data_IF_578927390708
#
_entry.id   IF_578927390708
#
_cell.length_a   1.000
_cell.length_b   1.000
_cell.length_c   1.000
_cell.angle_alpha   90.00
_cell.angle_beta   90.00
_cell.angle_gamma   90.00
#
_symmetry.space_group_name_H-M   'P 1'
#
loop_
_entity.id
_entity.type
_entity.pdbx_description
1 polymer ?
#
# COMPACT_ATOMS: atom_id res chain seq x y z
N UNK A 1 3.55 -32.41 -47.57
CA UNK A 1 4.61 -31.26 -46.65
C UNK A 1 3.51 -30.52 -45.92
N UNK A 2 2.17 -30.28 -46.02
CA UNK A 2 1.29 -29.33 -45.31
C UNK A 2 1.10 -30.14 -43.94
N UNK A 3 0.52 -31.33 -43.52
CA UNK A 3 0.10 -31.59 -42.58
C UNK A 3 1.07 -31.50 -41.53
N UNK A 4 2.16 -31.66 -41.99
CA UNK A 4 2.94 -31.90 -40.69
C UNK A 4 3.59 -30.00 -39.78
N UNK A 5 3.20 -28.90 -40.76
CA UNK A 5 3.03 -28.17 -40.30
C UNK A 5 2.08 -27.34 -39.46
N UNK A 6 0.93 -27.91 -40.11
CA UNK A 6 -0.31 -27.68 -39.22
C UNK A 6 -0.52 -27.93 -37.53
N UNK A 7 0.37 -29.20 -37.42
CA UNK A 7 0.68 -29.96 -36.16
C UNK A 7 1.48 -29.41 -35.46
N UNK A 8 2.63 -28.61 -35.82
CA UNK A 8 3.85 -27.56 -35.34
C UNK A 8 2.81 -26.65 -34.76
N UNK A 9 1.99 -25.68 -35.35
CA UNK A 9 1.60 -24.54 -35.11
C UNK A 9 0.54 -24.96 -34.09
N UNK A 10 -0.16 -26.01 -33.80
CA UNK A 10 -0.92 -26.45 -32.97
C UNK A 10 -0.73 -26.73 -31.47
N UNK A 11 0.28 -27.04 -31.69
CA UNK A 11 1.80 -27.25 -30.51
C UNK A 11 2.08 -26.44 -29.76
N UNK A 12 2.52 -24.95 -30.43
CA UNK A 12 2.99 -23.84 -30.19
C UNK A 12 1.57 -22.81 -29.16
N UNK A 13 0.53 -23.03 -29.43
CA UNK A 13 -0.61 -22.21 -28.65
C UNK A 13 -1.18 -22.82 -27.28
N UNK A 14 -0.40 -23.58 -26.49
CA UNK A 14 -0.42 -24.35 -25.26
C UNK A 14 0.83 -24.48 -24.14
N UNK A 15 1.30 -23.24 -24.41
CA UNK A 15 1.80 -22.53 -23.27
C UNK A 15 1.03 -21.25 -21.95
N UNK A 16 0.58 -21.69 -20.88
CA UNK A 16 -0.15 -21.23 -20.16
C UNK A 16 0.28 -19.77 -19.92
N UNK A 17 -0.64 -18.79 -20.41
CA UNK A 17 -0.26 -17.38 -20.34
C UNK A 17 -0.38 -17.60 -18.61
N UNK A 18 1.29 -17.33 -18.24
CA UNK A 18 1.82 -17.25 -16.96
C UNK A 18 0.73 -15.88 -16.17
N UNK A 19 -0.02 -16.58 -14.98
CA UNK A 19 -1.44 -15.51 -14.58
C UNK A 19 -0.25 -14.20 -13.85
N UNK A 20 -0.66 -13.45 -14.28
CA UNK A 20 -0.05 -11.62 -13.61
C UNK A 20 -0.96 -11.72 -12.09
N UNK A 21 -1.37 -12.96 -11.52
CA UNK A 21 -2.21 -13.17 -10.23
C UNK A 21 -0.98 -13.25 -9.39
N UNK A 22 -1.21 -12.24 -8.32
CA UNK A 22 -0.24 -13.02 -6.89
C UNK A 22 -1.85 -13.45 -5.90
N UNK A 23 -1.02 -14.88 -5.55
CA UNK A 23 -1.73 -14.78 -4.57
C UNK A 23 -1.24 -15.15 -3.26
N UNK A 24 -1.62 -14.52 -2.19
CA UNK A 24 -1.57 -14.13 -1.12
C UNK A 24 -2.03 -15.07 -0.18
N UNK A 25 -1.57 -16.19 0.32
CA UNK A 25 -2.15 -17.30 2.03
C UNK A 25 -2.03 -16.62 2.86
N UNK A 26 -2.98 -16.59 3.46
CA UNK A 26 -2.34 -15.71 5.06
C UNK A 26 -2.81 -16.39 6.29
N UNK A 27 -1.76 -17.29 7.04
CA UNK A 27 -2.60 -18.24 8.37
C UNK A 27 -1.36 -17.96 9.42
N UNK A 28 -2.27 -18.84 10.40
CA UNK A 28 -1.46 -18.57 11.48
C UNK A 28 -2.44 -19.23 13.04
N UNK A 29 -1.51 -18.89 14.44
CA UNK A 29 -1.90 -19.11 15.50
C UNK A 29 -2.66 -18.05 15.60
N UNK A 30 -4.08 -19.07 16.50
CA UNK A 30 -5.44 -17.84 17.28
C UNK A 30 -4.65 -17.00 17.79
N UNK A 31 -5.10 -15.52 17.52
CA UNK A 31 -4.80 -14.16 18.30
C UNK A 31 -2.84 -13.87 17.63
N UNK A 32 -2.59 -14.34 16.75
CA UNK A 32 -1.16 -14.35 16.81
C UNK A 32 -1.24 -12.72 15.59
N UNK A 33 -2.79 -12.63 15.14
CA UNK A 33 -2.80 -11.01 14.35
C UNK A 33 -3.76 -11.10 12.95
N UNK A 34 -3.53 -12.83 12.00
CA UNK A 34 -4.07 -13.04 10.80
C UNK A 34 -5.20 -12.03 10.60
N UNK A 35 -5.81 -11.22 11.26
CA UNK A 35 -7.29 -10.36 10.88
C UNK A 35 -6.86 -9.66 10.74
N UNK A 36 -5.39 -8.43 11.74
CA UNK A 36 -4.93 -7.85 10.98
C UNK A 36 -3.67 -7.66 10.02
N UNK A 37 -3.20 -8.51 9.88
CA UNK A 37 -2.71 -8.63 8.55
C UNK A 37 -3.62 -8.64 7.24
N UNK A 38 -4.73 -9.80 7.29
CA UNK A 38 -5.70 -9.64 6.17
C UNK A 38 -6.30 -7.91 5.90
N UNK A 39 -6.77 -7.22 6.92
CA UNK A 39 -6.97 -5.74 6.75
C UNK A 39 -5.61 -4.70 5.83
N UNK A 40 -4.68 -5.03 6.93
CA UNK A 40 -3.44 -4.52 5.61
C UNK A 40 -2.95 -4.60 4.51
N UNK A 41 -3.69 -6.07 3.85
CA UNK A 41 -3.49 -6.23 2.64
C UNK A 41 -4.53 -6.00 1.94
N UNK A 42 -5.66 -5.59 2.18
CA UNK A 42 -7.25 -5.27 2.07
C UNK A 42 -6.49 -3.59 1.55
N UNK A 43 -5.73 -2.72 2.61
CA UNK A 43 -5.94 -1.27 2.62
C UNK A 43 -4.92 -1.34 1.59
N UNK A 44 -3.60 -2.74 1.10
CA UNK A 44 -2.72 -2.62 -0.20
C UNK A 44 -3.18 -3.13 -1.31
N UNK A 45 -5.00 -2.83 -1.43
CA UNK A 45 -5.44 -3.07 -2.84
C UNK A 45 -5.42 -4.89 -3.11
N UNK A 46 -5.26 -5.72 -1.85
CA UNK A 46 -5.81 -7.40 -2.24
C UNK A 46 -6.82 -7.03 -1.82
N UNK A 47 -7.91 -8.21 -2.85
CA UNK A 47 -9.04 -8.81 -2.76
C UNK A 47 -8.96 -10.04 -1.71
N UNK A 48 -9.35 -9.69 -0.28
CA UNK A 48 -9.20 -10.69 0.77
C UNK A 48 -10.35 -11.30 0.43
N UNK A 49 -10.38 -13.02 0.88
CA UNK A 49 -11.09 -13.70 1.49
C UNK A 49 -10.63 -14.34 2.70
N UNK A 50 -11.70 -14.61 3.76
CA UNK A 50 -11.37 -14.91 5.13
C UNK A 50 -12.12 -16.01 5.38
N UNK A 51 -11.51 -17.21 5.93
CA UNK A 51 -12.93 -18.05 6.55
C UNK A 51 -12.89 -19.30 5.31
N UNK A 52 -12.62 -19.16 4.24
CA UNK A 52 -13.33 -19.79 3.21
C UNK A 52 -12.75 -21.04 3.16
N UNK A 53 -13.45 -22.53 3.39
CA UNK A 53 -13.44 -24.00 2.95
C UNK A 53 -12.26 -24.06 2.14
N UNK A 54 -11.05 -24.83 2.59
CA UNK A 54 -9.89 -25.24 1.65
C UNK A 54 -10.13 -25.64 0.37
N UNK A 55 -10.97 -26.46 0.43
CA UNK A 55 -12.00 -27.22 -1.38
C UNK A 55 -12.15 -26.24 -1.91
N UNK A 56 -12.90 -24.86 -1.70
CA UNK A 56 -13.27 -24.25 -2.17
C UNK A 56 -11.88 -22.96 -2.62
N UNK A 57 -10.82 -23.14 -1.98
CA UNK A 57 -10.24 -22.06 -2.22
C UNK A 57 -9.17 -21.77 -3.70
N UNK A 58 -9.15 -22.74 -4.53
CA UNK A 58 -8.75 -22.91 -5.87
C UNK A 58 -10.11 -22.40 -6.64
N UNK A 59 -11.61 -22.89 -6.88
CA UNK A 59 -12.52 -22.35 -7.66
C UNK A 59 -12.26 -21.21 -7.05
N UNK A 60 -12.46 -20.86 -6.15
CA UNK A 60 -12.91 -19.39 -5.46
C UNK A 60 -11.70 -18.39 -6.19
N UNK A 61 -10.47 -18.91 -6.24
CA UNK A 61 -9.49 -17.81 -6.92
C UNK A 61 -9.67 -18.09 -8.36
N UNK A 62 -9.66 -18.95 -8.97
CA UNK A 62 -9.72 -18.93 -10.18
C UNK A 62 -11.14 -17.87 -10.50
N UNK A 63 -12.03 -18.03 -10.17
CA UNK A 63 -13.06 -17.29 -10.44
C UNK A 63 -13.17 -15.91 -10.65
N UNK A 64 -12.98 -15.52 -9.24
CA UNK A 64 -12.50 -13.84 -9.12
C UNK A 64 -11.37 -13.82 -9.91
N UNK A 65 -10.31 -14.06 -10.42
CA UNK A 65 -9.43 -13.95 -11.56
C UNK A 65 -9.72 -13.59 -13.13
N UNK A 66 -10.62 -14.56 -13.32
CA UNK A 66 -11.15 -14.79 -14.61
C UNK A 66 -12.25 -13.83 -14.62
N UNK A 67 -13.16 -13.48 -13.78
CA UNK A 67 -14.35 -12.54 -14.15
C UNK A 67 -14.18 -11.34 -13.56
N UNK A 68 -13.24 -10.84 -13.09
CA UNK A 68 -12.39 -9.53 -12.14
C UNK A 68 -11.27 -9.52 -12.03
N UNK A 69 -10.69 -8.09 -12.52
CA UNK A 69 -9.71 -7.42 -12.95
C UNK A 69 -8.82 -7.45 -11.88
N UNK A 70 -8.66 -8.58 -10.51
CA UNK A 70 -8.09 -9.09 -9.51
C UNK A 70 -7.09 -9.24 -9.76
N UNK A 71 -5.88 -8.52 -9.81
CA UNK A 71 -4.28 -9.07 -9.56
C UNK A 71 -3.38 -9.43 -8.33
N UNK A 72 -4.57 -8.93 -7.61
CA UNK A 72 -3.71 -9.48 -5.77
C UNK A 72 -4.93 -10.01 -5.23
N UNK A 73 -4.76 -11.38 -4.80
CA UNK A 73 -5.90 -11.92 -4.22
C UNK A 73 -5.02 -12.49 -2.58
N UNK A 74 -5.70 -11.97 -1.37
CA UNK A 74 -4.98 -12.75 -0.41
C UNK A 74 -6.19 -13.97 0.33
N UNK A 75 -6.11 -14.96 0.56
CA UNK A 75 -6.44 -15.51 1.23
C UNK A 75 -6.23 -16.13 2.50
N UNK A 76 -7.25 -16.00 3.88
CA UNK A 76 -7.01 -16.64 5.17
C UNK A 76 -7.49 -17.59 5.77
N UNK A 77 -6.78 -18.49 5.94
CA UNK A 77 -6.74 -19.64 6.52
C UNK A 77 -6.52 -19.97 7.84
N UNK A 78 -8.05 -20.32 8.92
CA UNK A 78 -7.26 -20.81 10.04
C UNK A 78 -7.41 -22.18 10.24
N UNK A 79 -7.37 -21.82 11.56
CA UNK A 79 -7.60 -23.56 12.38
C UNK A 79 -9.09 -24.37 11.96
N UNK A 80 -10.04 -23.03 11.92
CA UNK A 80 -11.61 -23.83 11.76
C UNK A 80 -11.74 -24.75 10.47
N UNK A 81 -10.75 -23.87 9.60
CA UNK A 81 -11.27 -24.37 8.05
C UNK A 81 -10.29 -25.67 7.65
N UNK A 82 -8.83 -25.39 8.38
CA UNK A 82 -7.77 -26.69 8.22
C UNK A 82 -8.62 -27.71 8.92
N UNK A 83 -9.05 -27.52 10.17
CA UNK A 83 -9.38 -28.74 10.78
C UNK A 83 -10.70 -29.55 10.64
N UNK A 84 -11.09 -29.72 9.49
CA UNK A 84 -12.26 -30.51 8.73
C UNK A 84 -11.36 -30.88 7.54
N UNK A 85 -10.29 -30.40 6.78
CA UNK A 85 -9.67 -30.45 5.38
C UNK A 85 -8.07 -31.05 5.29
N UNK A 86 -7.43 -31.13 6.59
CA UNK A 86 -5.85 -30.64 6.86
C UNK A 86 -4.75 -31.78 6.05
N UNK A 87 -5.47 -32.98 5.59
CA UNK A 87 -5.01 -33.98 4.79
C UNK A 87 -5.29 -33.80 3.35
N UNK A 88 -6.06 -32.99 2.73
CA UNK A 88 -5.80 -32.11 1.58
C UNK A 88 -5.27 -30.35 1.25
N UNK A 89 -4.61 -29.91 2.40
CA UNK A 89 -3.84 -28.39 2.08
C UNK A 89 -2.63 -28.51 1.19
N UNK A 90 -1.76 -29.56 1.14
CA UNK A 90 -0.52 -30.32 0.08
C UNK A 90 -1.67 -29.89 -1.31
N UNK A 91 -2.26 -31.03 -1.23
CA UNK A 91 -3.04 -30.86 -2.72
C UNK A 91 -3.49 -29.27 -3.36
N UNK A 92 -3.96 -29.07 -2.08
CA UNK A 92 -4.86 -27.67 -2.59
C UNK A 92 -3.85 -26.54 -2.82
N UNK A 93 -2.98 -26.44 -2.34
CA UNK A 93 -1.75 -25.45 -2.54
C UNK A 93 -0.86 -26.03 -3.79
N UNK A 94 -0.63 -27.12 -4.14
CA UNK A 94 -0.20 -27.61 -5.27
C UNK A 94 -1.05 -27.59 -6.56
N UNK A 95 -2.14 -27.31 -6.26
CA UNK A 95 -3.42 -26.84 -7.07
C UNK A 95 -3.08 -25.37 -7.64
N UNK A 96 -2.89 -24.41 -6.31
CA UNK A 96 -2.94 -23.37 -6.34
C UNK A 96 -1.32 -22.85 -7.06
N UNK A 97 -0.29 -23.56 -6.85
CA UNK A 97 1.03 -23.75 -7.46
C UNK A 97 1.12 -23.74 -8.86
N UNK A 98 0.29 -24.66 -9.61
CA UNK A 98 0.05 -24.92 -10.67
C UNK A 98 -0.74 -24.58 -11.72
N UNK A 99 -1.86 -23.70 -11.25
CA UNK A 99 -2.97 -22.29 -11.70
C UNK A 99 -1.69 -21.23 -12.02
N UNK A 100 -0.89 -20.35 -10.84
CA UNK A 100 -0.86 -19.41 -11.08
C UNK A 100 1.01 -19.01 -10.38
N UNK A 101 1.73 -20.22 -10.74
CA UNK A 101 2.67 -20.11 -10.84
C UNK A 101 3.79 -20.20 -9.04
N UNK A 102 4.75 -20.58 -9.29
CA UNK A 102 5.60 -20.95 -7.86
C UNK A 102 5.82 -19.76 -7.27
N UNK A 103 6.28 -18.58 -8.43
CA UNK A 103 6.74 -17.17 -7.99
C UNK A 103 5.74 -16.57 -7.33
N UNK A 104 4.43 -16.65 -7.59
CA UNK A 104 3.13 -15.91 -7.53
C UNK A 104 1.89 -16.31 -6.05
N UNK A 105 2.40 -17.67 -5.38
CA UNK A 105 1.87 -18.33 -4.82
C UNK A 105 2.91 -18.20 -3.49
N UNK A 106 2.01 -17.27 -2.73
CA UNK A 106 3.41 -17.48 -1.00
C UNK A 106 2.57 -17.42 0.02
N UNK A 107 2.85 -18.31 0.88
CA UNK A 107 2.53 -18.10 2.33
C UNK A 107 3.04 -17.10 3.52
N UNK A 108 2.28 -16.61 4.35
CA UNK A 108 2.70 -15.50 5.49
C UNK A 108 1.85 -16.52 6.63
N UNK A 109 2.91 -16.47 6.97
CA UNK A 109 2.48 -17.66 8.59
C UNK A 109 2.72 -16.57 9.91
N UNK A 110 1.37 -16.55 10.86
CA UNK A 110 2.09 -15.82 12.11
C UNK A 110 1.73 -16.78 13.64
N UNK A 111 2.92 -16.02 13.82
CA UNK A 111 3.16 -16.71 15.42
C UNK A 111 2.75 -15.84 16.60
N UNK A 112 3.07 -16.17 17.46
CA UNK A 112 3.12 -15.28 18.71
C UNK A 112 4.23 -16.47 19.76
N UNK A 113 4.83 -16.03 20.70
CA UNK A 113 5.10 -16.69 21.71
C UNK A 113 3.59 -17.20 23.07
N UNK A 114 3.37 -18.29 23.32
CA UNK A 114 2.43 -19.23 23.54
C UNK A 114 1.75 -17.57 24.92
N UNK A 115 2.71 -17.31 25.98
CA UNK A 115 2.12 -16.51 27.10
C UNK A 115 1.61 -15.38 26.35
N UNK A 116 2.38 -14.68 25.60
CA UNK A 116 1.15 -14.13 24.65
C UNK A 116 0.02 -13.57 24.19
N UNK A 117 -0.34 -15.37 23.69
CA UNK A 117 -0.99 -15.65 23.10
C UNK A 117 -2.81 -16.06 24.38
N UNK A 118 -1.88 -16.05 25.44
CA UNK A 118 -2.82 -16.35 26.22
C UNK A 118 -3.54 -14.98 27.28
N UNK A 119 -2.29 -14.68 26.98
CA UNK A 119 -2.46 -12.62 27.60
C UNK A 119 -3.57 -11.94 26.58
N UNK A 120 -3.58 -11.93 25.16
CA UNK A 120 -4.44 -11.74 24.41
C UNK A 120 -5.94 -12.38 24.64
N UNK A 121 -6.08 -13.50 24.69
CA UNK A 121 -7.11 -14.10 24.82
C UNK A 121 -7.38 -13.65 26.17
N UNK A 122 -7.06 -13.35 27.27
CA UNK A 122 -7.76 -12.92 28.63
C UNK A 122 -8.26 -11.38 28.15
N UNK A 123 -7.07 -10.70 27.62
CA UNK A 123 -7.36 -9.66 26.94
C UNK A 123 -8.74 -9.46 25.90
N UNK A 124 -9.16 -10.01 25.14
CA UNK A 124 -10.35 -9.99 23.95
C UNK A 124 -11.83 -10.62 25.02
N UNK A 125 -11.42 -11.27 25.87
CA UNK A 125 -12.43 -12.25 26.64
C UNK A 125 -13.10 -13.26 25.56
N UNK A 126 -11.79 -13.76 24.20
CA UNK A 126 -12.68 -14.55 23.27
C UNK A 126 -12.15 -15.79 23.75
N UNK A 127 -13.20 -16.95 22.88
CA UNK A 127 -12.48 -18.22 23.25
C UNK A 127 -12.44 -19.10 21.91
N UNK A 128 -11.01 -19.56 22.18
CA UNK A 128 -10.06 -20.16 21.18
C UNK A 128 -10.91 -21.05 20.73
N UNK A 129 -11.11 -21.03 19.19
CA UNK A 129 -11.61 -21.95 18.13
C UNK A 129 -11.79 -23.36 18.63
N UNK A 130 -10.95 -23.89 18.64
CA UNK A 130 -11.38 -25.43 19.09
C UNK A 130 -11.50 -25.67 20.19
N UNK A 131 -11.85 -24.69 21.25
CA UNK A 131 -12.52 -25.10 22.22
C UNK A 131 -14.02 -24.93 22.39
N UNK A 132 -14.36 -24.11 20.89
CA UNK A 132 -15.57 -23.74 20.56
C UNK A 132 -16.07 -24.87 19.51
N UNK A 133 -15.55 -25.55 19.31
CA UNK A 133 -15.81 -27.23 18.50
C UNK A 133 -15.48 -28.26 19.11
N UNK A 134 -17.10 -28.91 19.36
CA UNK A 134 -16.90 -30.00 20.16
C UNK A 134 -16.52 -31.21 19.93
N UNK A 135 -16.29 -31.10 18.69
CA UNK A 135 -15.16 -32.59 17.76
C UNK A 135 -13.67 -32.82 18.44
N UNK A 136 -13.48 -31.73 19.38
CA UNK A 136 -12.12 -31.49 20.23
C UNK A 136 -11.85 -31.75 21.50
N UNK A 137 -11.20 -32.66 21.63
CA UNK A 137 -11.73 -33.04 23.41
C UNK A 137 -10.55 -31.73 24.04
N UNK A 138 -10.67 -30.64 23.88
CA UNK A 138 -9.78 -29.71 24.65
C UNK A 138 -10.28 -28.65 26.01
N UNK A 139 -9.74 -29.24 26.86
CA UNK A 139 -10.56 -28.38 27.87
C UNK A 139 -9.77 -27.15 28.83
N UNK A 140 -9.21 -26.40 28.03
CA UNK A 140 -7.74 -25.47 28.36
C UNK A 140 -7.31 -24.84 27.38
N UNK A 141 -6.88 -23.90 27.83
CA UNK A 141 -6.56 -23.13 26.50
C UNK A 141 -4.98 -23.03 26.10
N UNK A 142 -4.18 -23.82 26.59
CA UNK A 142 -2.95 -24.17 26.65
C UNK A 142 -2.74 -25.18 25.45
N UNK A 143 -3.45 -26.46 25.70
CA UNK A 143 -3.80 -27.69 25.53
C UNK A 143 -4.51 -27.08 23.72
N UNK A 144 -5.46 -26.04 23.44
CA UNK A 144 -6.02 -25.83 22.74
C UNK A 144 -4.89 -25.36 22.01
N UNK A 145 -4.27 -23.83 22.20
CA UNK A 145 -3.14 -23.61 21.43
C UNK A 145 -1.83 -24.54 20.93
N UNK A 146 -1.53 -25.39 21.93
CA UNK A 146 -0.64 -26.59 21.48
C UNK A 146 -1.13 -27.23 19.94
N UNK A 147 -2.20 -28.48 20.02
CA UNK A 147 -3.47 -28.66 19.60
C UNK A 147 -3.73 -27.37 17.97
N UNK A 148 -3.48 -26.22 17.92
CA UNK A 148 -3.50 -26.01 16.89
C UNK A 148 -2.49 -25.76 16.19
N UNK A 149 -1.18 -25.59 17.23
CA UNK A 149 -0.10 -25.25 16.53
C UNK A 149 0.25 -26.80 15.71
N UNK A 150 0.25 -28.18 16.67
CA UNK A 150 -0.14 -29.04 15.50
C UNK A 150 -0.45 -29.14 14.23
N UNK A 151 -1.73 -29.09 14.17
CA UNK A 151 -2.63 -29.27 13.52
C UNK A 151 -2.11 -28.03 11.80
N UNK A 152 -1.81 -26.97 12.70
CA UNK A 152 -1.39 -25.43 10.99
C UNK A 152 0.00 -26.03 11.05
N UNK A 153 0.95 -27.41 11.40
CA UNK A 153 1.66 -27.74 11.01
C UNK A 153 2.09 -27.51 9.34
N UNK A 154 1.27 -28.54 8.76
CA UNK A 154 1.49 -28.20 7.16
C UNK A 154 1.56 -26.72 6.53
N UNK A 155 1.14 -25.85 7.05
CA UNK A 155 0.81 -24.27 6.25
C UNK A 155 2.45 -24.07 6.65
N UNK A 156 3.06 -24.09 8.02
CA UNK A 156 3.35 -23.20 8.61
C UNK A 156 5.32 -23.71 8.28
N UNK A 157 5.28 -25.26 7.98
CA UNK A 157 6.57 -26.01 7.31
C UNK A 157 6.40 -25.46 5.61
N UNK A 158 5.28 -24.82 4.95
CA UNK A 158 5.51 -24.38 3.37
C UNK A 158 5.31 -22.67 3.79
N UNK A 159 5.69 -22.48 4.78
CA UNK A 159 5.63 -20.66 4.97
C UNK A 159 6.55 -20.05 3.61
N UNK A 160 6.45 -18.98 3.63
CA UNK A 160 7.54 -18.70 2.51
C UNK A 160 8.71 -17.63 3.74
N UNK A 161 7.39 -16.69 4.86
CA UNK A 161 7.72 -16.14 5.65
C UNK A 161 7.24 -16.73 7.00
N UNK A 162 7.86 -16.33 8.13
CA UNK A 162 7.03 -16.66 9.15
C UNK A 162 7.04 -15.07 9.97
N UNK A 163 6.06 -14.73 10.81
CA UNK A 163 6.16 -13.47 11.45
C UNK A 163 5.58 -13.30 12.84
N UNK A 164 6.92 -13.28 13.95
CA UNK A 164 6.39 -13.59 15.03
C UNK A 164 5.85 -12.10 15.40
N UNK A 165 4.82 -11.95 15.97
CA UNK A 165 4.32 -10.60 16.57
C UNK A 165 3.91 -10.73 17.95
N UNK A 166 5.10 -11.27 18.67
CA UNK A 166 5.20 -11.44 20.23
C UNK A 166 5.27 -9.98 20.67
N UNK A 167 6.16 -9.45 20.11
CA UNK A 167 6.53 -7.61 20.86
C UNK A 167 6.09 -6.57 19.58
N UNK A 168 5.61 -7.10 18.18
CA UNK A 168 5.12 -6.04 17.39
C UNK A 168 3.79 -5.23 18.08
N UNK A 169 3.92 -3.79 17.94
CA UNK A 169 2.27 -3.33 17.86
C UNK A 169 2.24 -3.02 16.10
N UNK A 170 1.06 -3.04 16.27
CA UNK A 170 0.33 -2.44 14.79
C UNK A 170 0.57 -1.89 13.96
N UNK A 171 1.41 -1.18 13.74
CA UNK A 171 2.53 -0.72 12.62
C UNK A 171 3.08 -1.10 12.46
N UNK A 172 4.54 -1.90 13.57
CA UNK A 172 5.29 -2.57 13.06
C UNK A 172 5.00 -3.51 12.49
N UNK A 173 3.89 -4.40 12.47
CA UNK A 173 3.77 -5.70 11.70
C UNK A 173 2.80 -4.77 10.19
N UNK A 174 2.43 -3.72 10.23
CA UNK A 174 2.07 -3.04 8.87
C UNK A 174 3.28 -2.75 8.02
N UNK A 175 3.96 -2.47 8.51
CA UNK A 175 5.53 -2.23 7.87
C UNK A 175 5.84 -3.56 7.54
N UNK A 176 6.25 -4.85 7.99
CA UNK A 176 6.78 -5.98 7.78
C UNK A 176 5.88 -6.85 6.89
N UNK A 177 4.61 -6.52 6.78
CA UNK A 177 3.42 -6.77 5.78
C UNK A 177 3.99 -6.41 4.38
N UNK A 178 4.46 -4.85 4.38
CA UNK A 178 4.50 -3.99 3.19
C UNK A 178 5.66 -4.44 2.82
N UNK A 179 6.78 -4.61 3.53
CA UNK A 179 8.12 -4.95 3.47
C UNK A 179 7.75 -6.19 2.84
N UNK A 180 7.53 -7.46 2.88
CA UNK A 180 7.59 -8.38 2.03
C UNK A 180 6.91 -8.79 0.93
N UNK A 181 5.48 -7.66 0.49
CA UNK A 181 4.49 -7.76 -0.44
C UNK A 181 5.39 -6.79 -1.41
N UNK A 182 6.71 -6.45 -1.29
CA UNK A 182 7.61 -5.53 -2.09
C UNK A 182 6.85 -4.02 -2.81
N UNK A 183 5.63 -3.51 -1.83
CA UNK A 183 5.16 -2.43 -1.59
C UNK A 183 6.10 -1.40 -0.89
N UNK A 184 6.91 -0.63 -2.35
CA UNK A 184 7.33 0.39 -1.57
C UNK A 184 6.74 1.37 -0.54
N UNK A 185 7.33 1.34 0.49
CA UNK A 185 6.99 2.82 1.18
C UNK A 185 6.81 4.13 0.99
N UNK A 186 6.83 4.31 -0.13
CA UNK A 186 6.45 5.45 -1.30
C UNK A 186 5.58 6.37 -0.52
N UNK A 187 5.76 7.19 0.34
CA UNK A 187 5.01 8.45 0.43
C UNK A 187 4.80 9.12 -0.65
N UNK A 188 3.41 9.67 -0.95
CA UNK A 188 3.68 11.04 -2.01
C UNK A 188 3.41 12.60 -1.47
N UNK A 189 4.33 12.66 -1.84
CA UNK A 189 4.04 14.54 -1.55
C UNK A 189 3.53 15.40 -2.24
N UNK A 190 2.36 15.34 -2.42
CA UNK A 190 1.34 16.68 -3.33
C UNK A 190 2.14 18.36 -3.42
N UNK A 191 2.55 18.75 -4.18
CA UNK A 191 3.12 20.08 -4.20
C UNK A 191 1.49 20.72 -4.92
N UNK A 192 0.76 21.58 -4.46
CA UNK A 192 -0.09 22.04 -5.05
C UNK A 192 -0.28 23.71 -5.10
N UNK A 193 -0.21 24.28 -5.83
CA UNK A 193 -0.78 25.63 -6.12
C UNK A 193 -1.49 25.92 -6.09
N UNK A 194 -2.13 26.89 -5.63
CA UNK A 194 -3.54 27.34 -5.45
C UNK A 194 -4.14 29.04 -5.40
N UNK A 195 -5.24 29.45 -5.09
CA UNK A 195 -5.56 30.94 -5.61
C UNK A 195 -6.25 31.07 -3.89
N UNK A 196 -5.98 31.81 -3.07
CA UNK A 196 -7.25 32.26 -1.96
C UNK A 196 -8.47 32.87 -2.49
N UNK A 197 -8.65 33.05 -3.66
CA UNK A 197 -9.98 33.70 -4.06
C UNK A 197 -10.93 32.68 -4.25
N UNK A 198 -9.85 31.47 -4.30
CA UNK A 198 -10.81 30.29 -4.83
C UNK A 198 -11.28 29.15 -3.42
N UNK A 199 -10.60 29.64 -2.24
CA UNK A 199 -10.60 28.61 -1.15
C UNK A 199 -9.28 28.43 -0.15
N UNK A 200 -8.91 27.83 0.26
CA UNK A 200 -7.55 27.16 0.98
C UNK A 200 -8.15 25.54 0.50
N UNK A 201 -7.28 24.64 0.14
CA UNK A 201 -7.36 23.25 -0.16
C UNK A 201 -7.76 22.78 0.72
N UNK A 202 -8.87 21.97 1.55
CA UNK A 202 -9.07 21.56 2.78
C UNK A 202 -8.16 20.01 3.09
N UNK A 203 -7.78 19.41 2.38
CA UNK A 203 -6.78 18.25 2.95
C UNK A 203 -5.37 18.81 2.49
N UNK A 204 -4.74 20.12 2.91
CA UNK A 204 -3.45 20.48 2.99
C UNK A 204 -3.11 20.09 4.17
N UNK A 205 -1.89 19.33 4.32
CA UNK A 205 -1.41 19.21 5.34
C UNK A 205 -0.23 20.27 5.91
N UNK A 206 0.23 21.21 5.15
CA UNK A 206 1.13 22.57 4.98
C UNK A 206 0.41 23.55 4.34
N UNK A 207 0.18 24.76 4.94
CA UNK A 207 0.02 25.63 4.04
C UNK A 207 0.94 27.29 3.76
N UNK A 208 1.40 27.82 2.57
CA UNK A 208 2.61 28.79 2.59
C UNK A 208 2.13 29.82 2.00
N UNK A 209 1.81 31.35 2.64
CA UNK A 209 1.08 32.07 1.96
C UNK A 209 2.23 33.08 0.96
N UNK A 210 2.02 33.16 -0.38
CA UNK A 210 3.29 33.61 -1.01
C UNK A 210 2.49 34.91 -1.57
N UNK A 211 1.66 35.78 -0.65
CA UNK A 211 1.27 36.99 -1.14
C UNK A 211 1.90 37.99 -1.17
N UNK A 212 3.28 38.16 0.12
CA UNK A 212 3.71 39.33 0.14
C UNK A 212 5.02 39.22 -0.94
N UNK A 213 4.96 37.93 -1.75
CA UNK A 213 6.34 38.58 -2.90
C UNK A 213 5.68 39.32 -4.04
N UNK A 214 6.46 40.36 -4.66
CA UNK A 214 6.21 41.09 -5.85
C UNK A 214 4.94 40.49 -6.78
N UNK A 215 4.40 41.14 -7.23
CA UNK A 215 3.06 40.65 -7.83
C UNK A 215 3.11 40.88 -9.25
N UNK A 216 3.57 39.99 -10.45
CA UNK A 216 3.56 39.99 -11.81
C UNK A 216 2.14 40.83 -12.42
N UNK A 217 1.01 40.56 -11.80
CA UNK A 217 -0.51 40.83 -12.57
C UNK A 217 -0.26 42.56 -12.45
N UNK A 218 0.75 43.50 -11.64
CA UNK A 218 0.63 44.71 -11.83
C UNK A 218 1.49 45.35 -13.65
N UNK A 219 2.40 43.93 -13.60
CA UNK A 219 2.38 44.80 -15.20
C UNK A 219 2.13 43.93 -16.10
N UNK A 220 1.28 44.64 -17.05
CA UNK A 220 0.31 44.56 -18.17
C UNK A 220 0.80 43.22 -19.22
N UNK A 221 1.83 43.42 -19.32
CA UNK A 221 2.66 41.95 -20.49
C UNK A 221 2.67 40.78 -19.34
N UNK A 222 3.14 40.62 -18.34
CA UNK A 222 2.89 39.35 -17.61
C UNK A 222 1.77 39.16 -16.92
N UNK A 223 0.57 40.05 -17.16
CA UNK A 223 -1.00 39.37 -16.19
C UNK A 223 -1.67 37.97 -17.00
N UNK A 224 -1.01 38.59 -18.41
CA UNK A 224 -1.32 37.35 -19.46
C UNK A 224 -0.82 36.03 -19.37
N UNK A 225 0.70 35.67 -19.02
CA UNK A 225 1.16 35.36 -18.36
C UNK A 225 0.90 34.06 -17.08
N UNK A 226 1.95 32.94 -17.34
CA UNK A 226 1.99 32.20 -15.62
C UNK A 226 2.87 32.34 -15.02
N UNK A 227 3.35 31.23 -13.98
CA UNK A 227 4.17 31.47 -12.97
C UNK A 227 5.72 30.54 -13.87
N UNK A 228 5.01 29.54 -14.85
CA UNK A 228 5.78 28.73 -16.01
C UNK A 228 6.81 29.56 -16.78
N UNK A 229 6.05 30.45 -17.74
CA UNK A 229 6.54 31.76 -18.32
C UNK A 229 7.83 32.09 -18.08
N UNK A 230 8.52 32.13 -19.17
CA UNK A 230 10.12 32.96 -19.22
C UNK A 230 10.43 34.58 -18.15
N UNK A 231 9.55 35.01 -18.87
CA UNK A 231 9.79 36.62 -18.63
C UNK A 231 9.18 36.56 -17.26
N UNK A 232 8.11 35.99 -16.82
CA UNK A 232 7.75 35.77 -15.06
C UNK A 232 8.54 35.19 -14.36
N UNK A 233 9.81 34.56 -14.75
CA UNK A 233 10.90 33.62 -14.02
C UNK A 233 11.87 34.51 -14.34
N UNK A 234 11.77 35.49 -14.85
CA UNK A 234 13.04 36.67 -14.83
C UNK A 234 12.32 37.75 -14.25
N UNK A 235 10.87 37.82 -14.27
CA UNK A 235 10.86 39.08 -13.44
C UNK A 235 10.63 38.46 -11.86
N UNK A 236 10.79 37.57 -11.49
CA UNK A 236 11.27 36.88 -10.57
C UNK A 236 12.93 37.25 -9.89
N UNK A 237 13.11 36.59 -10.54
CA UNK A 237 14.94 36.49 -10.82
C UNK A 237 15.44 37.94 -10.58
N UNK A 238 14.64 39.18 -9.89
CA UNK A 238 14.74 40.38 -9.76
C UNK A 238 15.35 40.48 -8.15
N UNK A 239 14.11 39.54 -7.12
CA UNK A 239 13.54 39.92 -6.17
C UNK A 239 14.34 39.02 -4.86
N UNK A 240 15.25 39.39 -4.52
CA UNK A 240 16.04 38.43 -3.38
C UNK A 240 14.99 37.70 -2.70
N UNK A 241 14.19 38.36 -2.06
CA UNK A 241 13.04 37.81 -1.05
C UNK A 241 12.31 37.14 -1.56
N UNK A 242 12.09 36.74 -3.04
CA UNK A 242 11.25 35.55 -3.91
C UNK A 242 12.51 34.21 -3.74
N UNK A 243 13.71 34.57 -3.76
CA UNK A 243 14.51 33.58 -3.50
C UNK A 243 14.43 33.17 -2.03
N UNK A 244 14.80 34.08 -0.68
CA UNK A 244 14.70 33.72 0.26
C UNK A 244 13.56 33.15 1.32
N UNK A 245 12.19 33.50 0.44
CA UNK A 245 10.67 32.67 0.92
C UNK A 245 11.26 31.23 -0.07
N UNK A 246 11.77 30.78 -0.98
CA UNK A 246 11.78 29.63 -2.09
C UNK A 246 13.04 28.38 -0.66
N UNK A 247 13.81 29.40 -0.17
CA UNK A 247 15.07 28.51 0.32
C UNK A 247 14.29 28.70 1.58
N UNK A 248 14.08 28.87 2.30
CA UNK A 248 12.99 28.61 3.65
C UNK A 248 11.99 27.94 3.87
N UNK A 249 10.93 27.79 2.67
CA UNK A 249 10.31 26.92 2.28
C UNK A 249 11.03 25.08 2.15
N UNK A 250 11.67 25.24 1.12
CA UNK A 250 12.76 24.30 0.78
C UNK A 250 13.33 23.82 2.15
N UNK A 251 13.87 24.46 2.85
CA UNK A 251 14.76 24.03 4.05
C UNK A 251 14.17 23.44 5.13
N UNK A 252 12.35 24.16 5.42
CA UNK A 252 11.49 23.23 6.01
C UNK A 252 11.29 21.70 5.34
N UNK A 253 10.66 21.90 4.36
CA UNK A 253 10.19 20.80 3.56
C UNK A 253 11.16 19.55 3.34
N UNK A 254 12.54 19.98 3.52
CA UNK A 254 13.45 18.77 3.52
C UNK A 254 13.97 18.05 4.73
N UNK A 255 13.76 18.82 5.50
CA UNK A 255 13.90 18.67 6.64
C UNK A 255 12.94 17.83 7.44
N UNK A 256 11.38 18.04 7.07
CA UNK A 256 9.97 17.69 7.88
C UNK A 256 9.78 16.78 7.42
N UNK A 257 9.83 16.55 5.84
CA UNK A 257 9.35 15.28 4.86
C UNK A 257 9.65 14.07 5.02
N UNK A 258 10.78 13.94 4.96
CA UNK A 258 11.41 12.68 5.77
C UNK A 258 10.85 11.89 6.88
N UNK A 259 10.57 12.75 8.30
CA UNK A 259 9.71 12.07 9.25
C UNK A 259 8.84 11.62 8.73
N UNK A 260 7.79 12.18 7.97
CA UNK A 260 6.52 11.68 7.93
C UNK A 260 6.28 9.80 7.53
N UNK A 261 7.65 9.66 7.18
CA UNK A 261 8.06 8.24 6.94
C UNK A 261 7.67 7.45 7.84
N UNK A 262 8.36 7.57 9.14
CA UNK A 262 7.50 7.38 10.84
C UNK A 262 6.56 6.53 11.00
N UNK A 263 5.86 8.01 10.01
CA UNK A 263 4.43 8.27 10.74
C UNK A 263 2.90 8.04 10.02
N UNK A 264 3.40 6.36 9.18
CA UNK A 264 2.31 5.70 8.22
C UNK A 264 1.49 6.68 7.66
N UNK A 265 1.77 7.76 7.43
CA UNK A 265 1.37 8.58 5.51
C UNK A 265 1.61 7.80 4.87
N UNK A 266 0.61 7.77 3.65
CA UNK A 266 0.99 7.69 2.38
C UNK A 266 0.73 8.68 1.26
N UNK A 267 0.33 9.96 2.22
CA UNK A 267 0.24 11.10 1.32
C UNK A 267 0.56 12.35 2.13
N UNK A 268 1.24 13.63 1.68
CA UNK A 268 1.50 14.66 2.56
C UNK A 268 1.23 15.58 1.81
N UNK A 269 -0.10 16.55 1.88
CA UNK A 269 -0.25 18.08 0.78
C UNK A 269 0.42 19.26 1.21
N UNK A 270 1.25 19.88 0.25
CA UNK A 270 1.89 21.17 0.95
C UNK A 270 1.16 21.84 -0.63
N UNK A 271 0.49 23.20 0.05
CA UNK A 271 -0.06 23.58 -0.62
C UNK A 271 0.44 25.06 -0.43
N UNK A 272 0.62 25.58 -1.58
CA UNK A 272 1.49 26.99 -1.86
C UNK A 272 0.35 28.03 -2.69
N UNK A 273 0.10 29.04 -2.21
CA UNK A 273 -1.43 29.82 -2.23
C UNK A 273 -0.61 31.60 -2.45
N UNK A 274 -1.11 31.77 -3.73
CA UNK A 274 -1.35 33.22 -3.89
C UNK A 274 -2.66 33.55 -4.38
N UNK A 275 -2.42 34.49 -4.80
CA UNK A 275 -4.21 35.48 -4.82
C UNK A 275 -5.12 34.82 -5.76
N UNK A 276 -4.74 34.91 -7.20
CA UNK A 276 -5.25 34.20 -8.04
C UNK A 276 -4.59 32.86 -8.56
N UNK A 277 -3.50 32.19 -7.44
CA UNK A 277 -3.53 31.03 -7.99
C UNK A 277 -2.31 30.83 -9.65
N UNK A 278 -1.97 31.89 -10.06
CA UNK A 278 -1.50 31.60 -11.77
C UNK A 278 0.25 32.24 -11.62
N UNK A 279 0.65 33.03 -10.81
CA UNK A 279 1.89 33.47 -11.07
C UNK A 279 2.64 32.89 -10.34
N UNK A 280 2.82 33.48 -8.67
CA UNK A 280 3.64 33.63 -7.65
C UNK A 280 3.50 31.87 -6.96
N UNK A 281 2.42 31.05 -6.98
CA UNK A 281 2.09 30.34 -6.10
C UNK A 281 2.64 29.16 -7.34
N UNK A 282 2.03 29.34 -8.25
CA UNK A 282 2.68 28.44 -9.41
C UNK A 282 4.51 28.34 -9.90
N UNK A 283 5.15 30.00 -10.27
CA UNK A 283 6.35 29.49 -9.79
C UNK A 283 7.09 28.80 -8.87
N UNK A 284 6.57 29.13 -7.24
CA UNK A 284 7.08 28.41 -6.12
C UNK A 284 7.03 27.01 -6.04
N UNK A 285 5.43 26.82 -6.77
CA UNK A 285 5.74 25.37 -6.91
C UNK A 285 6.13 24.37 -7.54
N UNK A 286 6.91 25.28 -8.88
CA UNK A 286 7.40 24.11 -9.91
C UNK A 286 9.23 24.19 -9.17
N UNK A 287 9.42 25.51 -8.90
CA UNK A 287 10.86 25.90 -8.57
C UNK A 287 11.27 24.66 -7.04
N UNK A 288 10.48 24.58 -6.16
CA UNK A 288 9.78 23.59 -5.13
C UNK A 288 9.86 21.71 -5.74
N UNK A 289 9.30 21.44 -6.20
CA UNK A 289 9.09 20.26 -7.00
C UNK A 289 10.38 20.28 -7.68
N UNK A 290 11.15 20.78 -8.56
CA UNK A 290 12.57 20.39 -9.64
C UNK A 290 13.30 20.28 -7.76
N UNK A 291 13.68 20.95 -6.98
CA UNK A 291 14.45 20.70 -5.75
C UNK A 291 13.73 19.85 -5.09
N UNK A 292 12.94 19.38 -4.50
CA UNK A 292 12.34 18.22 -3.47
C UNK A 292 12.50 17.08 -3.99
N UNK A 293 12.25 17.43 -5.50
CA UNK A 293 12.83 16.02 -6.25
C UNK A 293 13.89 15.60 -6.53
N UNK A 294 14.94 15.89 -6.56
CA UNK A 294 16.30 15.62 -6.60
C UNK A 294 16.89 15.44 -5.14
N UNK A 295 16.28 15.95 -4.22
CA UNK A 295 17.08 16.15 -2.59
C UNK A 295 16.38 14.94 -1.73
N UNK A 296 14.87 14.52 -1.84
CA UNK A 296 14.45 13.57 -0.76
C UNK A 296 14.58 12.47 -1.07
N UNK A 297 14.70 11.44 -0.03
CA UNK A 297 14.64 9.90 -0.17
C UNK A 297 14.15 9.57 -1.63
N UNK A 298 14.37 8.71 -2.36
CA UNK A 298 13.61 7.72 -3.38
C UNK A 298 12.13 7.22 -2.76
N UNK A 299 11.61 7.36 -1.18
CA UNK A 299 10.83 6.97 -0.59
C UNK A 299 9.34 7.80 -0.68
N UNK A 300 9.89 9.12 -0.97
CA UNK A 300 9.29 10.35 -0.93
C UNK A 300 8.69 10.99 -2.41
N UNK A 301 7.76 10.40 -3.30
CA UNK A 301 7.40 10.71 -4.56
C UNK A 301 7.06 11.67 -4.41
N UNK A 302 7.37 12.73 -5.32
CA UNK A 302 6.86 14.30 -5.08
C UNK A 302 6.18 14.03 -6.63
N UNK A 303 4.75 14.63 -6.70
CA UNK A 303 3.86 14.86 -7.41
C UNK A 303 3.69 16.65 -7.28
N UNK A 304 3.50 17.00 -8.48
CA UNK A 304 2.84 18.73 -8.42
C UNK A 304 1.55 18.82 -9.29
N UNK A 305 0.46 19.64 -8.70
CA UNK A 305 -0.61 19.67 -9.48
C UNK A 305 -0.85 21.48 -9.45
N UNK A 306 -1.11 22.18 -10.19
CA UNK A 306 -1.85 23.89 -10.28
C UNK A 306 -3.51 23.14 -10.29
N UNK A 307 -4.11 23.71 -9.20
CA UNK A 307 -5.99 23.40 -8.59
C UNK A 307 -5.94 24.49 -9.94
N UNK A 308 -5.43 25.67 -10.39
CA UNK A 308 -6.35 26.49 -11.24
C UNK A 308 -6.08 27.14 -12.44
N UNK A 309 -5.43 25.55 -12.91
CA UNK A 309 -4.87 25.45 -14.36
C UNK A 309 -6.05 25.66 -15.79
N UNK A 310 -6.93 25.05 -15.43
CA UNK A 310 -8.27 25.47 -16.10
C UNK A 310 -8.63 26.47 -16.40
N UNK A 311 -8.28 27.36 -15.32
CA UNK A 311 -9.18 28.79 -14.84
C UNK A 311 -7.75 30.24 -15.71
N UNK A 312 -6.79 29.52 -16.24
CA UNK A 312 -5.32 30.58 -16.88
C UNK A 312 -5.75 31.43 -18.14
N UNK A 313 -6.73 30.96 -18.81
CA UNK A 313 -7.25 31.08 -20.05
C UNK A 313 -8.29 31.81 -20.09
N UNK A 314 -8.98 32.87 -18.99
CA UNK A 314 -9.98 34.10 -19.00
C UNK A 314 -9.41 34.98 -17.96
#
# INVERSE_FOLDING_TARGET
MSAMQSEVEAKQQLMPTQSSVEVLIVSGRSGSGKTSVLNILEDLGYYVIDNMPLSLLPAAAQRLTEDSNISKLALGVDIRTLAADSANFKYIYEQLLSTYGTDKVKIIYLTAQESVLVARFAATRRVHPLMAMDRYDVKNLPSAIKRETETLGPISSNADIIVDTSTLNIHQLKERVREYVGIDNQITVNLLSFGFKFGVPIDADFVFDVRILPNPHWNPELRVKTGTDAEVIEFFAQFPEVNDMQQDIYTFLNRWLPEFLHNNRHTVTVAIGCTGGKHRSVFMTETLFARLSQSLPYELKVMMKHREKLHWGH
#
